data_IF_683866569177
#
_entry.id   IF_683866569177
#
_cell.length_a   1.000
_cell.length_b   1.000
_cell.length_c   1.000
_cell.angle_alpha   90.00
_cell.angle_beta   90.00
_cell.angle_gamma   90.00
#
_symmetry.space_group_name_H-M   'P 1'
#
loop_
_entity.id
_entity.type
_entity.pdbx_description
1 polymer ?
#
# COMPACT_ATOMS: atom_id res chain seq x y z
N UNK A 1 -12.44 25.96 -15.28
CA UNK A 1 -11.76 26.00 -13.70
C UNK A 1 -11.75 27.67 -13.94
N UNK A 2 -11.99 28.26 -12.24
CA UNK A 2 -12.17 29.69 -11.79
C UNK A 2 -9.97 29.67 -12.05
N UNK A 3 -9.84 30.80 -12.05
CA UNK A 3 -8.35 31.16 -12.54
C UNK A 3 -7.37 31.19 -11.26
N UNK A 4 -7.99 31.26 -10.04
CA UNK A 4 -7.07 30.44 -8.50
C UNK A 4 -6.96 29.51 -8.58
N UNK A 5 -8.01 28.39 -8.88
CA UNK A 5 -7.75 26.78 -8.62
C UNK A 5 -6.58 25.97 -9.85
N UNK A 6 -6.64 27.29 -11.30
CA UNK A 6 -5.67 26.83 -12.23
C UNK A 6 -4.23 27.07 -11.66
N UNK A 7 -4.21 28.80 -10.90
CA UNK A 7 -2.57 28.81 -10.67
C UNK A 7 -2.48 27.78 -9.21
N UNK A 8 -3.51 27.82 -8.18
CA UNK A 8 -3.35 26.31 -7.33
C UNK A 8 -2.77 25.48 -7.88
N UNK A 9 -3.25 24.67 -9.01
CA UNK A 9 -3.10 23.42 -9.69
C UNK A 9 -1.36 22.91 -10.12
N UNK A 10 -1.42 24.78 -11.04
CA UNK A 10 0.10 25.10 -11.23
C UNK A 10 1.23 24.51 -10.66
N UNK A 11 1.16 25.26 -9.43
CA UNK A 11 1.96 25.84 -8.27
C UNK A 11 2.06 23.97 -7.71
N UNK A 12 1.47 23.43 -7.44
CA UNK A 12 1.58 22.26 -6.99
C UNK A 12 2.18 20.88 -8.15
N UNK A 13 1.66 21.12 -9.01
CA UNK A 13 2.22 20.48 -10.60
C UNK A 13 4.23 21.07 -10.08
N UNK A 14 4.56 22.53 -10.30
CA UNK A 14 5.88 22.36 -10.26
C UNK A 14 6.61 21.97 -8.91
N UNK A 15 6.10 22.52 -7.61
CA UNK A 15 6.53 21.64 -6.24
C UNK A 15 6.52 19.95 -6.35
N UNK A 16 5.77 19.56 -7.31
CA UNK A 16 5.76 17.83 -7.78
C UNK A 16 6.77 17.54 -8.13
N UNK A 17 7.20 18.61 -9.08
CA UNK A 17 8.03 18.33 -9.78
C UNK A 17 9.94 18.64 -9.49
N UNK A 18 9.68 19.47 -8.64
CA UNK A 18 10.79 19.86 -7.74
C UNK A 18 11.06 18.87 -6.85
N UNK A 19 10.21 18.06 -5.82
CA UNK A 19 10.21 17.26 -5.10
C UNK A 19 10.24 16.18 -5.29
N UNK A 20 9.98 15.51 -6.40
CA UNK A 20 9.68 14.06 -6.90
C UNK A 20 11.09 13.20 -6.56
N UNK A 21 12.38 14.36 -7.64
CA UNK A 21 13.29 13.48 -7.54
C UNK A 21 14.39 13.18 -5.79
N UNK A 22 13.56 14.22 -4.97
CA UNK A 22 13.98 14.36 -3.97
C UNK A 22 13.21 13.21 -3.50
N UNK A 23 12.43 12.95 -3.51
CA UNK A 23 11.80 12.07 -2.85
C UNK A 23 11.86 10.45 -3.16
N UNK A 24 12.54 10.65 -4.41
CA UNK A 24 12.79 9.38 -5.04
C UNK A 24 14.12 8.60 -4.82
N UNK A 25 14.60 9.90 -4.21
CA UNK A 25 16.34 9.26 -3.58
C UNK A 25 16.65 9.20 -2.70
N UNK A 26 15.27 9.42 -1.66
CA UNK A 26 15.39 9.30 0.12
C UNK A 26 14.35 7.96 -0.35
N UNK A 27 13.55 7.73 -0.69
CA UNK A 27 12.66 6.14 -1.18
C UNK A 27 14.18 5.27 -0.89
N UNK A 28 15.17 5.28 -2.23
CA UNK A 28 15.65 4.63 -2.94
C UNK A 28 16.76 4.34 -1.60
N UNK A 29 17.28 5.01 -0.85
CA UNK A 29 17.88 4.83 0.33
C UNK A 29 17.17 4.71 1.91
N UNK A 30 16.39 4.81 1.84
CA UNK A 30 15.41 3.58 2.98
C UNK A 30 15.04 2.61 2.30
N UNK A 31 14.83 2.04 0.83
CA UNK A 31 14.65 0.64 0.94
C UNK A 31 15.86 0.30 0.94
N UNK A 32 17.17 0.35 0.44
CA UNK A 32 18.91 0.14 0.67
C UNK A 32 19.09 -0.13 2.06
N UNK A 33 19.03 0.84 2.89
CA UNK A 33 18.96 0.72 4.08
C UNK A 33 17.88 0.00 5.44
N UNK A 34 17.05 -0.34 5.27
CA UNK A 34 15.79 -1.20 5.54
C UNK A 34 16.54 -2.61 5.74
N UNK A 35 16.22 -3.01 6.78
CA UNK A 35 16.63 -4.15 7.95
C UNK A 35 15.06 -4.82 7.75
N UNK A 36 14.94 -5.62 6.73
CA UNK A 36 13.39 -5.83 6.22
C UNK A 36 13.45 -7.26 7.34
N UNK A 37 14.51 -7.85 7.46
CA UNK A 37 14.34 -9.32 7.93
C UNK A 37 13.71 -8.95 9.92
N UNK A 38 14.64 -7.63 10.47
CA UNK A 38 14.37 -7.20 11.80
C UNK A 38 12.95 -6.14 12.16
N UNK A 39 12.63 -5.93 11.07
CA UNK A 39 10.97 -5.46 10.97
C UNK A 39 10.11 -6.46 10.61
N UNK A 40 10.64 -7.35 9.74
CA UNK A 40 9.37 -8.68 10.21
C UNK A 40 9.53 -9.58 11.53
N UNK A 41 10.30 -9.12 12.29
CA UNK A 41 10.54 -10.10 13.62
C UNK A 41 9.81 -9.17 14.94
N UNK A 42 9.79 -7.72 14.14
CA UNK A 42 9.63 -6.79 15.04
C UNK A 42 7.79 -6.84 14.58
N UNK A 43 6.86 -7.41 13.43
CA UNK A 43 5.70 -7.33 13.08
C UNK A 43 5.15 -8.85 13.57
N UNK A 44 5.93 -9.48 14.02
CA UNK A 44 5.05 -10.85 14.10
C UNK A 44 4.66 -11.05 15.15
N UNK A 45 4.40 -10.62 16.17
CA UNK A 45 3.64 -10.58 17.57
C UNK A 45 1.94 -10.05 16.76
N UNK A 46 2.52 -8.91 16.54
CA UNK A 46 1.03 -8.78 15.41
C UNK A 46 0.47 -9.67 15.01
N UNK A 47 1.07 -10.51 13.66
CA UNK A 47 0.77 -11.22 12.90
C UNK A 47 0.11 -12.83 13.77
N UNK A 48 0.89 -13.06 14.58
CA UNK A 48 0.34 -14.24 15.30
C UNK A 48 -0.45 -13.88 16.42
N UNK A 49 -0.99 -12.41 16.69
CA UNK A 49 -2.00 -12.14 17.08
C UNK A 49 -3.09 -12.17 16.61
N UNK A 50 -3.25 -11.42 15.50
CA UNK A 50 -4.28 -11.46 14.55
C UNK A 50 -4.77 -13.26 14.11
N UNK A 51 -4.03 -13.93 13.48
CA UNK A 51 -3.82 -15.32 13.62
C UNK A 51 -4.38 -15.95 14.25
N UNK A 52 -4.57 -15.86 15.58
CA UNK A 52 -4.99 -16.35 17.04
C UNK A 52 -6.63 -15.59 17.48
N UNK A 53 -6.44 -14.72 17.02
CA UNK A 53 -8.02 -13.83 17.45
C UNK A 53 -9.23 -13.46 16.59
N UNK A 54 -8.46 -13.91 15.50
CA UNK A 54 -9.24 -12.99 14.15
C UNK A 54 -9.77 -14.19 13.08
N UNK A 55 -11.28 -14.23 13.32
CA UNK A 55 -12.04 -15.07 12.75
C UNK A 55 -12.40 -14.35 11.03
N UNK A 56 -12.17 -15.84 10.56
CA UNK A 56 -12.04 -15.58 8.76
C UNK A 56 -13.88 -15.27 8.74
N UNK A 57 -14.35 -14.05 7.69
CA UNK A 57 -15.57 -14.19 7.48
C UNK A 57 -16.22 -14.90 6.60
N UNK A 58 -17.05 -15.39 6.62
CA UNK A 58 -17.78 -16.29 6.03
C UNK A 58 -18.09 -16.08 4.19
N UNK A 59 -17.92 -14.17 4.19
CA UNK A 59 -18.52 -14.03 2.60
C UNK A 59 -16.91 -13.04 3.07
N UNK A 60 -16.44 -12.88 1.60
CA UNK A 60 -15.32 -11.52 0.99
C UNK A 60 -15.61 -11.70 -0.15
N UNK A 61 -14.74 -10.94 -0.90
CA UNK A 61 -14.65 -10.85 -2.67
C UNK A 61 -13.66 -12.32 -2.69
N UNK A 62 -12.83 -12.60 -1.77
CA UNK A 62 -11.71 -13.67 -2.04
C UNK A 62 -12.72 -14.76 -2.03
N UNK A 63 -13.62 -14.87 -1.23
CA UNK A 63 -14.59 -16.29 -1.18
C UNK A 63 -15.72 -16.47 -2.19
N UNK A 64 -15.94 -15.77 -2.35
CA UNK A 64 -16.92 -15.26 -3.44
C UNK A 64 -16.11 -15.32 -5.37
N UNK A 65 -14.75 -15.36 -5.22
CA UNK A 65 -13.92 -15.21 -6.22
C UNK A 65 -13.93 -16.85 -6.36
N UNK A 66 -13.63 -17.34 -5.03
CA UNK A 66 -13.44 -18.82 -5.25
C UNK A 66 -14.51 -19.28 -5.53
N UNK A 67 -15.26 -19.24 -5.04
CA UNK A 67 -17.49 -20.06 -5.40
C UNK A 67 -17.07 -19.81 -6.45
N UNK A 68 -16.62 -18.46 -7.51
CA UNK A 68 -17.04 -18.24 -9.00
C UNK A 68 -15.73 -19.01 -9.90
N UNK A 69 -14.26 -19.37 -9.63
CA UNK A 69 -13.80 -20.06 -10.26
C UNK A 69 -13.95 -21.99 -9.84
N UNK A 70 -14.97 -22.29 -8.67
CA UNK A 70 -15.35 -23.25 -8.37
C UNK A 70 -16.06 -23.77 -9.49
N UNK A 71 -16.68 -23.09 -9.84
CA UNK A 71 -17.99 -23.73 -11.17
C UNK A 71 -17.30 -23.53 -12.32
N UNK A 72 -15.70 -22.91 -12.85
CA UNK A 72 -15.55 -22.70 -14.06
C UNK A 72 -14.34 -24.24 -14.34
N UNK A 73 -14.29 -25.18 -12.98
CA UNK A 73 -13.56 -26.28 -13.02
C UNK A 73 -14.46 -27.57 -13.61
N UNK A 74 -13.60 -28.05 -14.84
CA UNK A 74 -14.32 -29.30 -15.55
C UNK A 74 -14.30 -30.44 -14.50
#
# INVERSE_FOLDING_TARGET
MDRPQEQLIRRWVETWKEAGPALERLRTEEIRNSDTAAAIEQLSDAFESARRQWKPPATSGLVERQRLFAKLRP
#
